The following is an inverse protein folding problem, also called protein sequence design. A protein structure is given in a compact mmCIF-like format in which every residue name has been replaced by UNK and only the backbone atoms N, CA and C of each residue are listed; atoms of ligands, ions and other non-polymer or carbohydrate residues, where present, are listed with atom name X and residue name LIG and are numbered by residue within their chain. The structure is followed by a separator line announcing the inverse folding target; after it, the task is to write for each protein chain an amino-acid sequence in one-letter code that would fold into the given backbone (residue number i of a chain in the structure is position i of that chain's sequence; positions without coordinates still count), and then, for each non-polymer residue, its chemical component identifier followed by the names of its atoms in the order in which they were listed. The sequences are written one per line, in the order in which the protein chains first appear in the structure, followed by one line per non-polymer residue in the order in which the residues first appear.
data_IF_270228985702
#
_entry.id   IF_270228985702
#
_cell.length_a   1.000
_cell.length_b   1.000
_cell.length_c   1.000
_cell.angle_alpha   90.00
_cell.angle_beta   90.00
_cell.angle_gamma   90.00
#
_symmetry.space_group_name_H-M   'P 1'
#
loop_
_entity.id
_entity.type
_entity.pdbx_description
1 polymer ?
#
# COMPACT_ATOMS: atom_id res chain seq x y z
N UNK A 1 -6.26 18.04 10.74
CA UNK A 1 -7.26 18.40 10.32
C UNK A 1 -8.29 19.17 10.81
N UNK A 2 -8.89 20.27 9.41
CA UNK A 2 -9.66 21.09 10.16
C UNK A 2 -11.34 21.13 10.02
N UNK A 3 -12.07 21.62 10.26
CA UNK A 3 -13.41 21.42 9.85
C UNK A 3 -14.17 22.89 9.90
N UNK A 4 -15.22 23.38 9.28
CA UNK A 4 -15.81 24.61 9.16
C UNK A 4 -17.33 24.26 8.95
N UNK A 5 -17.99 24.42 10.19
CA UNK A 5 -19.63 24.09 10.56
C UNK A 5 -20.14 25.53 10.28
N UNK A 6 -21.16 25.26 9.34
CA UNK A 6 -21.84 26.22 9.06
C UNK A 6 -23.47 25.44 9.51
N UNK A 7 -24.32 25.60 9.82
CA UNK A 7 -25.64 24.57 10.02
C UNK A 7 -25.60 23.45 9.61
N UNK A 8 -26.38 23.40 8.41
CA UNK A 8 -26.34 21.34 7.84
C UNK A 8 -25.27 21.55 6.66
N UNK A 9 -23.96 23.03 6.73
CA UNK A 9 -22.91 22.65 5.73
C UNK A 9 -21.10 22.54 6.52
N UNK A 10 -20.79 21.62 5.71
CA UNK A 10 -19.66 21.11 6.51
C UNK A 10 -19.00 21.21 5.10
N UNK A 11 -17.61 21.78 5.61
CA UNK A 11 -16.33 21.80 5.09
C UNK A 11 -15.23 21.25 5.75
N UNK A 12 -14.45 20.35 5.52
CA UNK A 12 -12.87 19.86 5.62
C UNK A 12 -11.88 19.84 4.98
N UNK A 13 -10.92 20.32 6.16
CA UNK A 13 -9.99 20.41 5.27
C UNK A 13 -8.54 19.42 5.67
N UNK A 14 -7.85 18.64 4.72
CA UNK A 14 -6.64 17.95 5.32
C UNK A 14 -5.77 18.50 4.87
N UNK A 15 -4.69 18.57 5.44
CA UNK A 15 -3.36 18.98 5.43
C UNK A 15 -2.31 18.28 5.77
N UNK A 16 -1.59 17.52 4.89
CA UNK A 16 -0.59 17.11 5.06
C UNK A 16 1.04 18.07 4.72
N UNK A 17 1.65 18.47 5.15
CA UNK A 17 3.29 19.34 4.88
C UNK A 17 2.62 20.18 3.96
N UNK A 18 2.88 20.06 2.92
CA UNK A 18 2.74 21.12 1.51
C UNK A 18 1.06 20.63 0.78
N UNK A 19 0.81 19.77 1.11
CA UNK A 19 -0.62 19.48 0.20
C UNK A 19 -2.00 19.25 0.75
N UNK A 20 -3.12 20.33 0.90
CA UNK A 20 -4.18 20.01 0.73
C UNK A 20 -5.27 19.56 -0.01
N UNK A 21 -6.31 19.04 1.08
CA UNK A 21 -6.73 18.54 0.46
C UNK A 21 -8.41 18.99 0.72
N UNK A 22 -9.35 19.85 0.36
CA UNK A 22 -10.82 20.44 0.74
C UNK A 22 -11.78 19.72 0.40
N UNK A 23 -12.48 19.36 1.35
CA UNK A 23 -13.99 18.72 0.48
C UNK A 23 -15.16 18.64 1.43
N UNK A 24 -16.43 19.23 0.94
CA UNK A 24 -17.55 19.04 1.80
C UNK A 24 -18.71 18.83 1.22
N UNK A 25 -19.76 19.20 1.41
CA UNK A 25 -21.48 19.16 1.34
C UNK A 25 -21.81 20.35 0.63
N UNK A 26 -21.04 21.37 0.64
CA UNK A 26 -21.47 22.73 0.08
C UNK A 26 -20.71 23.46 -0.84
N UNK A 27 -20.46 23.50 -2.37
CA UNK A 27 -19.48 23.82 -3.26
C UNK A 27 -19.28 25.24 -2.92
N UNK A 28 -20.06 26.89 -2.48
CA UNK A 28 -20.19 27.96 -2.35
C UNK A 28 -18.91 28.06 -1.13
N UNK A 29 -19.17 27.00 -0.10
CA UNK A 29 -18.40 26.95 1.35
C UNK A 29 -16.98 26.55 0.89
N UNK A 30 -16.57 25.92 0.06
CA UNK A 30 -15.31 25.57 -0.30
C UNK A 30 -14.88 26.33 -1.74
N UNK A 31 -15.71 26.70 -2.13
CA UNK A 31 -14.64 27.97 -3.04
C UNK A 31 -14.77 29.36 -2.29
N UNK A 32 -15.04 29.96 -1.27
CA UNK A 32 -15.25 30.58 -0.68
C UNK A 32 -13.50 30.56 0.52
N UNK A 33 -13.93 29.54 1.07
CA UNK A 33 -12.85 28.87 2.09
C UNK A 33 -11.61 28.61 1.24
N UNK A 34 -11.47 28.31 -0.35
CA UNK A 34 -10.12 28.41 -1.62
C UNK A 34 -9.42 29.59 -1.23
N UNK A 35 -10.54 30.83 -1.64
CA UNK A 35 -10.36 32.04 -2.00
C UNK A 35 -9.67 32.54 -0.87
N UNK A 36 -10.23 31.96 0.22
CA UNK A 36 -9.53 32.47 1.85
C UNK A 36 -8.05 32.33 1.68
N UNK A 37 -7.27 31.22 1.36
CA UNK A 37 -6.66 30.30 1.57
C UNK A 37 -5.31 30.94 0.40
N UNK A 38 -5.72 30.85 -1.10
CA UNK A 38 -5.45 31.68 -1.88
C UNK A 38 -4.62 33.41 -1.08
N UNK A 39 -5.59 33.85 -0.81
CA UNK A 39 -5.41 35.17 -0.21
C UNK A 39 -4.19 35.08 0.58
N UNK A 40 -4.38 34.29 1.62
CA UNK A 40 -3.13 33.98 2.80
C UNK A 40 -1.86 33.62 2.66
N UNK A 41 -2.12 32.72 1.68
CA UNK A 41 -1.17 31.31 1.20
C UNK A 41 -0.78 31.23 -0.12
N UNK A 42 0.34 31.07 -0.85
CA UNK A 42 0.37 31.08 -2.12
C UNK A 42 0.91 29.45 -2.53
N UNK A 43 -0.60 29.33 -2.66
CA UNK A 43 -1.59 27.79 -2.98
C UNK A 43 -1.51 27.84 -4.28
N UNK A 44 -1.58 26.98 -5.23
CA UNK A 44 -2.29 26.54 -6.50
C UNK A 44 -3.61 25.15 -6.27
N UNK A 45 -4.19 26.11 -7.34
CA UNK A 45 -5.35 24.74 -7.41
C UNK A 45 -5.30 24.04 -8.69
N UNK A 46 -5.31 22.81 -7.52
CA UNK A 46 -5.57 21.69 -9.14
C UNK A 46 -7.03 21.21 -9.48
N UNK A 47 -7.68 21.69 -8.44
CA UNK A 47 -9.34 21.25 -9.41
C UNK A 47 -9.61 20.34 -8.70
N UNK A 48 -10.36 19.40 -9.69
CA UNK A 48 -10.88 18.37 -9.11
C UNK A 48 -9.72 17.43 -8.67
N UNK A 49 -9.95 16.65 -7.67
CA UNK A 49 -9.00 15.36 -6.52
C UNK A 49 -8.78 14.50 -7.85
N UNK A 50 -7.18 14.73 -8.73
CA UNK A 50 -6.79 13.70 -9.43
C UNK A 50 -5.58 12.79 -8.82
N UNK A 51 -5.04 13.58 -7.54
CA UNK A 51 -3.69 13.25 -7.45
C UNK A 51 -3.78 13.53 -5.99
N UNK A 52 -3.25 12.84 -4.65
CA UNK A 52 -2.62 13.44 -3.33
C UNK A 52 -2.14 12.31 -1.84
N UNK A 53 -0.78 12.83 -2.33
CA UNK A 53 -0.26 12.05 -0.91
C UNK A 53 0.47 10.76 -1.96
N UNK A 54 0.69 10.89 -3.07
CA UNK A 54 1.07 10.26 -3.93
C UNK A 54 0.03 8.80 -4.79
N UNK A 55 -1.25 8.65 -4.82
CA UNK A 55 -2.10 8.08 -4.50
C UNK A 55 -2.89 8.84 -5.65
N UNK A 56 -3.01 8.32 -6.66
CA UNK A 56 -4.29 8.52 -7.98
C UNK A 56 -5.75 8.47 -7.97
N UNK A 57 -6.44 9.49 -8.62
CA UNK A 57 -7.89 8.98 -8.08
C UNK A 57 -8.63 9.33 -9.37
N UNK A 58 -9.46 8.16 -9.44
CA UNK A 58 -10.14 8.24 -11.19
C UNK A 58 -11.53 8.34 -10.56
N UNK A 59 -12.43 9.65 -11.38
CA UNK A 59 -13.76 9.62 -10.83
C UNK A 59 -14.76 9.12 -12.01
N UNK A 60 -15.18 8.01 -11.87
CA UNK A 60 -16.08 7.50 -13.07
C UNK A 60 -17.69 7.41 -12.51
N UNK A 61 -18.78 7.50 -13.12
CA UNK A 61 -20.14 6.72 -12.58
C UNK A 61 -20.35 5.21 -11.76
N UNK A 62 -19.20 4.62 -12.24
CA UNK A 62 -19.53 3.71 -11.13
C UNK A 62 -18.54 3.71 -9.56
N UNK A 63 -18.16 5.30 -9.36
CA UNK A 63 -17.39 5.60 -8.32
C UNK A 63 -16.04 5.70 -8.14
N UNK A 64 -15.46 6.26 -7.46
CA UNK A 64 -13.99 6.38 -7.36
C UNK A 64 -12.93 5.40 -7.46
N UNK A 65 -12.18 5.44 -8.52
CA UNK A 65 -11.07 4.53 -7.81
C UNK A 65 -9.62 5.22 -7.09
N UNK A 66 -9.19 4.16 -6.21
CA UNK A 66 -8.04 4.82 -5.66
C UNK A 66 -7.06 3.89 -6.44
N UNK A 67 -5.96 4.12 -7.05
CA UNK A 67 -4.39 3.49 -7.48
C UNK A 67 -3.16 4.09 -7.40
N UNK A 68 -2.22 3.52 -7.26
CA UNK A 68 -0.35 3.92 -7.30
C UNK A 68 -0.02 3.22 -8.67
N UNK A 69 -0.30 3.92 -9.26
CA UNK A 69 -0.16 3.08 -10.95
C UNK A 69 1.47 3.88 -11.06
N UNK A 70 1.04 5.23 -10.89
CA UNK A 70 2.86 5.75 -10.90
C UNK A 70 4.36 5.08 -10.19
N UNK A 71 3.23 5.11 -8.85
CA UNK A 71 4.67 4.32 -7.74
C UNK A 71 4.86 3.24 -7.91
N UNK A 72 4.12 2.21 -8.35
CA UNK A 72 4.19 0.78 -8.79
C UNK A 72 5.26 0.92 -9.68
N UNK A 73 5.26 1.72 -10.84
CA UNK A 73 6.09 1.70 -12.03
C UNK A 73 7.54 2.37 -11.49
N UNK A 74 7.50 3.08 -10.95
CA UNK A 74 8.50 3.91 -10.01
C UNK A 74 9.35 2.37 -9.58
N UNK A 75 8.78 2.24 -8.76
CA UNK A 75 9.00 0.64 -7.78
C UNK A 75 9.87 -0.26 -8.78
N UNK A 76 9.08 -0.44 -9.81
CA UNK A 76 9.58 -1.77 -10.51
C UNK A 76 10.92 -1.30 -11.59
N UNK A 77 10.66 0.00 -11.73
CA UNK A 77 12.00 0.59 -12.62
C UNK A 77 13.21 1.09 -11.43
N UNK A 78 12.80 1.53 -10.39
CA UNK A 78 14.20 1.56 -9.33
C UNK A 78 14.87 0.09 -9.30
N UNK A 79 13.97 -1.07 -9.57
CA UNK A 79 14.65 -2.38 -9.46
C UNK A 79 15.20 -3.12 -10.46
N UNK A 80 15.20 -2.25 -11.73
CA UNK A 80 15.83 -2.77 -12.66
C UNK A 80 14.90 -3.95 -13.16
N UNK A 81 13.78 -4.00 -13.02
CA UNK A 81 12.84 -5.06 -13.27
C UNK A 81 11.65 -4.89 -14.62
N UNK A 82 11.77 -3.48 -15.17
CA UNK A 82 10.63 -3.26 -16.04
C UNK A 82 11.23 -4.34 -17.46
N UNK A 83 12.02 -5.29 -17.43
CA UNK A 83 11.94 -5.92 -18.62
C UNK A 83 11.86 -7.16 -17.95
N UNK A 84 11.62 -7.88 -16.79
CA UNK A 84 11.71 -8.64 -16.02
C UNK A 84 10.46 -9.84 -16.55
N UNK A 85 10.61 -11.02 -16.33
CA UNK A 85 9.31 -12.12 -16.31
C UNK A 85 8.55 -11.65 -15.35
N UNK A 86 7.15 -11.43 -14.76
CA UNK A 86 6.31 -11.36 -14.41
C UNK A 86 5.75 -12.39 -13.10
N UNK A 87 5.34 -12.57 -11.74
CA UNK A 87 5.14 -13.61 -11.19
C UNK A 87 3.26 -13.88 -11.12
N UNK A 88 2.54 -14.51 -11.12
CA UNK A 88 1.33 -14.43 -10.92
C UNK A 88 0.86 -14.91 -9.79
N UNK A 89 1.48 -15.25 -8.92
CA UNK A 89 1.20 -14.77 -7.18
C UNK A 89 2.13 -14.25 -6.92
N UNK A 90 1.65 -13.50 -5.61
CA UNK A 90 2.97 -12.88 -4.84
C UNK A 90 3.72 -13.56 -4.13
N UNK A 91 3.52 -14.60 -3.11
CA UNK A 91 3.91 -15.56 -2.44
C UNK A 91 4.25 -17.23 -3.46
N UNK A 92 4.82 -18.12 -3.22
CA UNK A 92 5.05 -19.51 -2.99
C UNK A 92 4.28 -20.41 -2.25
N UNK A 93 2.82 -20.26 -2.43
CA UNK A 93 2.32 -21.49 -1.16
C UNK A 93 3.09 -22.33 -0.69
N UNK A 94 3.97 -23.02 -1.17
CA UNK A 94 4.99 -24.44 -0.63
C UNK A 94 6.37 -23.71 0.11
N UNK A 95 6.33 -22.35 0.38
CA UNK A 95 7.89 -21.68 0.99
C UNK A 95 7.63 -21.21 2.19
N UNK A 96 7.95 -22.14 3.35
CA UNK A 96 7.84 -22.00 4.39
C UNK A 96 8.77 -20.63 4.74
N UNK A 97 9.01 -19.72 5.43
CA UNK A 97 10.23 -18.33 5.98
C UNK A 97 10.42 -18.75 7.40
N UNK A 98 11.84 -19.55 7.36
CA UNK A 98 12.53 -19.44 9.26
C UNK A 98 12.90 -18.29 9.42
N UNK A 99 13.08 -18.16 10.59
CA UNK A 99 14.11 -17.10 10.90
C UNK A 99 15.52 -17.47 11.05
N UNK A 100 16.70 -17.08 11.45
CA UNK A 100 17.75 -17.54 11.56
C UNK A 100 18.24 -18.18 12.33
N UNK A 101 17.56 -17.62 14.32
CA UNK A 101 17.73 -18.69 15.40
C UNK A 101 16.76 -20.06 15.33
N UNK A 102 15.81 -20.10 13.97
CA UNK A 102 14.87 -21.79 14.11
C UNK A 102 15.95 -21.82 13.14
N UNK A 103 16.86 -21.65 12.23
CA UNK A 103 17.55 -22.79 11.32
C UNK A 103 18.97 -23.04 11.95
N UNK A 104 19.39 -22.18 13.08
CA UNK A 104 20.55 -22.50 13.72
C UNK A 104 20.22 -23.87 14.72
N UNK A 105 18.90 -23.94 15.24
CA UNK A 105 18.12 -24.90 16.23
C UNK A 105 18.06 -26.25 15.35
N UNK A 106 17.82 -26.33 14.10
CA UNK A 106 17.14 -27.09 13.52
C UNK A 106 18.25 -27.65 12.67
N UNK A 107 19.30 -26.99 12.18
CA UNK A 107 20.78 -27.74 11.27
C UNK A 107 20.06 -26.66 9.85
N UNK A 108 19.40 -26.18 9.79
CA UNK A 108 18.70 -25.87 8.35
C UNK A 108 20.11 -25.08 8.03
N UNK A 109 21.19 -25.62 6.96
CA UNK A 109 22.24 -24.31 6.48
C UNK A 109 22.03 -23.92 5.15
N UNK A 110 20.65 -24.43 4.81
CA UNK A 110 20.93 -23.67 3.04
C UNK A 110 20.53 -22.16 2.75
N UNK A 111 20.09 -21.43 3.57
CA UNK A 111 19.07 -20.43 3.42
C UNK A 111 20.79 -19.07 4.38
N UNK A 112 21.02 -18.53 3.26
CA UNK A 112 22.20 -17.42 3.38
C UNK A 112 21.85 -15.85 3.98
N UNK A 113 22.25 -15.24 4.96
CA UNK A 113 21.66 -14.31 5.51
C UNK A 113 21.74 -13.14 4.27
N UNK A 114 21.21 -11.97 4.32
CA UNK A 114 21.37 -10.74 3.43
C UNK A 114 22.33 -9.90 3.79
N UNK A 115 23.66 -9.79 3.19
CA UNK A 115 24.22 -9.27 3.18
C UNK A 115 24.28 -7.89 3.35
N UNK A 116 23.13 -6.87 2.74
CA UNK A 116 22.73 -5.51 2.67
C UNK A 116 20.89 -5.54 3.46
N UNK A 117 21.11 -5.32 4.43
CA UNK A 117 19.62 -5.79 5.50
C UNK A 117 19.06 -3.92 4.94
N UNK A 118 19.81 -2.89 4.61
CA UNK A 118 19.17 -1.44 4.64
C UNK A 118 17.95 -1.71 3.23
N UNK A 119 18.61 -2.49 1.84
CA UNK A 119 17.91 -2.88 0.92
C UNK A 119 16.52 -3.14 1.28
N UNK A 120 16.89 -4.53 2.11
CA UNK A 120 15.49 -5.23 1.85
C UNK A 120 14.11 -4.47 2.79
N UNK A 121 15.10 -3.30 4.24
CA UNK A 121 13.99 -2.93 4.88
C UNK A 121 13.23 -1.82 3.88
N UNK A 122 14.09 -0.88 3.52
CA UNK A 122 14.07 -0.38 2.38
C UNK A 122 12.92 -0.23 1.61
N UNK A 123 12.92 -1.94 1.14
CA UNK A 123 12.03 -2.99 -0.08
C UNK A 123 10.77 -2.77 0.29
N UNK A 124 10.72 -3.33 1.91
CA UNK A 124 9.50 -3.71 2.60
C UNK A 124 8.78 -2.48 3.15
N UNK A 125 9.51 -1.34 3.42
CA UNK A 125 8.55 0.28 3.73
C UNK A 125 8.13 0.50 2.26
N UNK A 126 8.98 0.53 0.97
CA UNK A 126 7.94 1.10 -0.59
C UNK A 126 6.89 0.00 -0.33
N UNK A 127 6.51 -1.42 -0.52
CA UNK A 127 5.87 -2.12 -0.68
C UNK A 127 4.93 -1.67 0.65
N UNK A 128 5.30 -1.77 1.43
CA UNK A 128 4.31 -1.30 2.65
C UNK A 128 2.91 0.14 2.54
N UNK A 129 3.70 0.58 1.81
CA UNK A 129 3.01 1.98 1.14
C UNK A 129 2.40 1.66 0.18
N UNK A 130 2.84 0.78 -0.54
CA UNK A 130 1.77 0.07 -2.45
C UNK A 130 0.65 -0.59 -1.04
N UNK A 131 0.33 -1.04 0.16
CA UNK A 131 -0.43 -1.94 0.30
C UNK A 131 -1.78 -1.17 0.84
N UNK A 132 -1.53 0.40 0.85
CA UNK A 132 -2.63 1.52 1.19
C UNK A 132 -3.90 1.13 -0.56
N UNK A 133 -3.46 0.88 -1.71
CA UNK A 133 -4.12 0.60 -2.81
C UNK A 133 -4.12 -0.90 -2.87
N UNK A 134 -3.13 -1.60 -3.05
CA UNK A 134 -3.06 -3.02 -3.16
C UNK A 134 -3.21 -4.29 -1.82
N UNK A 135 -4.27 -3.90 -1.78
CA UNK A 135 -4.42 -4.91 -0.51
C UNK A 135 -4.01 -6.47 -0.93
N UNK A 136 -4.25 -7.10 -2.09
CA UNK A 136 -4.17 -8.68 -2.80
C UNK A 136 -2.36 -9.23 -2.23
N UNK A 137 -1.43 -7.67 -2.20
CA UNK A 137 -0.20 -8.45 -1.75
C UNK A 137 -0.32 -8.00 -0.09
N UNK A 138 -1.08 -7.82 0.53
CA UNK A 138 -0.71 -7.24 1.81
C UNK A 138 -0.20 -8.28 3.04
N UNK A 139 -1.03 -9.73 2.56
CA UNK A 139 -0.39 -11.01 3.50
C UNK A 139 1.01 -10.80 3.16
N UNK A 140 1.01 -10.97 1.78
CA UNK A 140 2.85 -11.28 1.27
C UNK A 140 3.19 -10.25 1.84
N UNK A 141 3.47 -9.43 2.00
CA UNK A 141 4.30 -7.45 2.80
C UNK A 141 4.02 -8.01 4.42
N UNK A 142 2.93 -8.43 5.01
CA UNK A 142 3.16 -8.42 6.10
C UNK A 142 3.88 -9.82 7.19
N UNK A 143 3.70 -10.93 5.91
CA UNK A 143 4.47 -11.84 6.21
C UNK A 143 6.36 -11.53 6.48
N UNK A 144 6.46 -11.17 5.54
CA UNK A 144 8.02 -10.78 5.09
C UNK A 144 8.34 -9.71 6.10
N UNK A 145 7.63 -8.65 6.39
CA UNK A 145 8.03 -7.41 7.65
C UNK A 145 8.34 -8.41 8.99
N UNK A 146 8.11 -9.71 8.98
CA UNK A 146 8.85 -9.88 10.26
C UNK A 146 10.01 -10.56 10.17
N UNK A 147 10.28 -9.97 9.46
CA UNK A 147 11.78 -10.48 9.15
C UNK A 147 13.27 -9.59 8.91
N UNK A 148 12.40 -8.24 8.87
CA UNK A 148 13.16 -6.64 9.04
C UNK A 148 14.37 -6.84 10.02
N UNK A 149 14.89 -7.51 10.40
CA UNK A 149 16.19 -7.77 12.02
C UNK A 149 17.00 -8.48 10.89
N UNK A 150 16.43 -9.70 10.83
CA UNK A 150 17.98 -10.62 9.92
C UNK A 150 17.47 -11.24 8.80
N UNK A 151 17.27 -10.61 7.73
CA UNK A 151 16.62 -11.03 6.45
C UNK A 151 17.47 -11.76 5.99
N UNK A 152 17.18 -12.98 5.64
CA UNK A 152 17.74 -14.27 4.32
C UNK A 152 17.75 -13.99 2.98
N UNK A 153 18.72 -14.80 2.08
CA UNK A 153 18.67 -14.43 1.03
C UNK A 153 16.99 -14.78 0.25
N UNK A 154 16.74 -16.31 0.53
CA UNK A 154 15.44 -16.43 0.40
C UNK A 154 14.05 -15.40 0.87
N UNK A 155 14.03 -14.54 2.05
CA UNK A 155 13.30 -13.23 2.07
C UNK A 155 13.21 -12.02 1.09
N UNK A 156 14.91 -12.07 0.54
CA UNK A 156 14.94 -11.22 -0.53
C UNK A 156 13.83 -11.34 -1.54
N UNK A 157 14.32 -12.83 -2.40
CA UNK A 157 13.86 -13.30 -3.61
C UNK A 157 12.33 -13.46 -3.70
N UNK A 158 12.12 -14.02 -2.40
CA UNK A 158 10.05 -13.64 -2.01
C UNK A 158 9.97 -12.30 -2.32
N UNK A 159 10.56 -11.06 -1.65
CA UNK A 159 10.11 -9.66 -1.55
C UNK A 159 10.50 -9.29 -3.18
N UNK A 160 11.77 -9.87 -3.94
CA UNK A 160 11.52 -9.74 -5.33
C UNK A 160 10.20 -9.98 -5.94
N UNK A 161 9.87 -11.64 -5.52
CA UNK A 161 8.55 -11.68 -6.24
C UNK A 161 7.17 -10.81 -6.32
N UNK A 162 6.91 -10.50 -5.05
CA UNK A 162 6.02 -9.43 -4.90
C UNK A 162 6.21 -8.09 -6.03
N UNK A 163 7.09 -7.71 -5.95
CA UNK A 163 7.20 -6.70 -7.37
C UNK A 163 6.91 -7.44 -8.56
N UNK A 164 7.14 -8.29 -8.65
CA UNK A 164 7.00 -9.21 -10.35
C UNK A 164 6.03 -9.33 -10.20
N UNK A 165 5.45 -9.76 -9.16
CA UNK A 165 3.65 -10.06 -9.07
C UNK A 165 3.02 -8.21 -9.55
N UNK A 166 3.78 -7.25 -8.59
CA UNK A 166 3.07 -6.26 -9.20
C UNK A 166 3.27 -5.81 -10.16
N UNK A 167 4.25 -6.24 -11.13
CA UNK A 167 4.40 -5.82 -12.90
C UNK A 167 2.55 -6.03 -13.87
N UNK A 168 2.07 -7.40 -13.22
CA UNK A 168 1.13 -8.10 -13.99
C UNK A 168 -0.36 -6.43 -13.98
N UNK A 169 -0.05 -6.54 -13.76
CA UNK A 169 -1.04 -5.16 -13.39
C UNK A 169 -0.74 -3.99 -12.15
N UNK A 170 -0.13 -3.04 -12.90
CA UNK A 170 0.62 -2.06 -11.71
C UNK A 170 -0.70 -0.75 -11.53
N UNK A 171 -1.46 -0.79 -12.43
CA UNK A 171 -2.68 -0.43 -12.27
C UNK A 171 -3.90 -0.71 -11.24
N UNK A 172 -3.97 -2.06 -10.58
CA UNK A 172 -5.15 -2.40 -9.18
C UNK A 172 -5.44 -1.34 -8.69
N UNK A 173 -5.85 -0.99 -7.97
CA UNK A 173 -6.85 -0.29 -7.03
C UNK A 173 -7.54 -0.56 -6.17
N UNK A 174 -8.14 0.74 -5.23
CA UNK A 174 -9.23 0.03 -4.33
C UNK A 174 -10.47 0.98 -5.26
N UNK A 175 -11.90 0.35 -5.54
CA UNK A 175 -12.90 0.73 -6.03
C UNK A 175 -13.74 1.35 -5.03
N UNK A 176 -13.43 2.72 -4.68
CA UNK A 176 -14.71 3.10 -3.85
C UNK A 176 -16.48 3.76 -4.27
N UNK A 177 -17.32 2.26 -4.56
CA UNK A 177 -18.11 2.26 -5.50
C UNK A 177 -19.32 3.18 -4.98
N UNK A 178 -19.70 4.10 -6.08
CA UNK A 178 -21.50 4.64 -5.84
C UNK A 178 -22.51 4.04 -6.12
N UNK A 179 -22.56 2.80 -5.98
CA UNK A 179 -23.36 1.59 -5.51
C UNK A 179 -23.30 1.75 -3.79
N UNK A 180 -24.58 2.34 -3.52
CA UNK A 180 -24.73 1.59 -1.96
C UNK A 180 -25.47 0.64 -1.75
N UNK A 181 -24.09 -0.04 -1.11
CA UNK A 181 -24.80 -1.72 -0.91
C UNK A 181 -25.00 -1.90 1.18
N UNK A 182 -25.74 -1.95 1.92
CA UNK A 182 -25.71 -2.32 3.00
C UNK A 182 -25.70 -3.62 3.79
N UNK A 183 -24.59 -4.34 3.14
CA UNK A 183 -24.21 -5.63 3.22
C UNK A 183 -22.40 -5.71 3.20
N UNK A 184 -22.04 -5.96 4.47
CA UNK A 184 -20.76 -6.08 4.31
C UNK A 184 -20.61 -7.48 4.36
N UNK A 185 -19.48 -8.15 3.17
CA UNK A 185 -18.93 -9.40 2.99
C UNK A 185 -17.97 -9.13 3.49
N UNK A 186 -17.51 -10.06 4.67
CA UNK A 186 -15.93 -10.01 5.09
C UNK A 186 -15.81 -11.87 4.63
N UNK A 187 -14.57 -12.40 4.27
CA UNK A 187 -13.74 -13.27 4.39
C UNK A 187 -12.62 -13.17 5.08
N UNK A 188 -12.77 -14.08 5.98
CA UNK A 188 -11.28 -14.90 7.32
C UNK A 188 -11.11 -16.38 6.52
N UNK A 189 -9.46 -16.42 6.32
CA UNK A 189 -9.43 -17.73 5.82
C UNK A 189 -8.11 -18.24 7.50
N UNK A 190 -8.40 -19.28 8.14
CA UNK A 190 -7.32 -19.33 9.26
C UNK A 190 -6.72 -20.65 9.17
N UNK A 191 -5.14 -20.26 9.29
CA UNK A 191 -4.80 -21.44 8.98
C UNK A 191 -4.39 -22.19 10.28
N UNK A 192 -4.12 -23.26 10.66
CA UNK A 192 -4.03 -24.29 12.07
C UNK A 192 -2.16 -24.17 11.65
N UNK A 193 -1.67 -24.00 13.00
CA UNK A 193 -0.10 -23.57 13.20
C UNK A 193 0.93 -23.88 12.23
N UNK A 194 0.61 -22.87 11.00
CA UNK A 194 1.33 -22.50 10.07
C UNK A 194 2.65 -21.85 9.94
N UNK A 195 2.27 -20.44 10.89
CA UNK A 195 3.82 -20.32 11.37
C UNK A 195 4.65 -21.07 11.68
N UNK A 196 5.75 -21.75 11.00
CA UNK A 196 7.00 -22.45 11.48
C UNK A 196 7.75 -22.25 12.80
N UNK A 197 8.04 -20.46 12.66
CA UNK A 197 8.60 -19.83 13.90
C UNK A 197 7.95 -20.34 15.23
N UNK A 198 6.85 -20.34 15.20
CA UNK A 198 6.23 -19.60 16.73
C UNK A 198 5.28 -20.74 16.73
N UNK A 199 5.13 -21.82 15.67
CA UNK A 199 3.38 -22.81 15.68
C UNK A 199 2.23 -21.95 16.00
N UNK A 200 1.76 -20.87 15.85
CA UNK A 200 0.59 -20.14 16.40
C UNK A 200 0.08 -20.12 14.61
N UNK A 201 -1.60 -20.09 14.80
CA UNK A 201 -2.01 -19.65 13.50
C UNK A 201 -1.93 -18.13 13.23
N UNK A 202 -2.12 -18.09 11.64
CA UNK A 202 -1.66 -16.75 11.20
C UNK A 202 -3.28 -16.68 10.46
N UNK A 203 -3.52 -15.43 10.35
CA UNK A 203 -4.83 -15.35 9.75
C UNK A 203 -4.41 -13.73 8.94
#
# INVERSE_FOLDING_TARGET
MFTKNRRSNIVVILIYVDDMLVTGNNLQMIEDIKRQLHQSFKIKDLEELRYFLGIEFSRSHKGILMNQRKYALELISDLGLSAGKPSWTPLDSNQKFTTRQLDALTGLQADEPLVDREKYQRLIGKLLYLTLTRLDIAFSVQTLSQFLQEPKQSHWEATLRIVRYVMMDPGIGVLMSSKRENKLTAFCDADWASCPNTRRSVT
#
